data_IF_790564400473
#
_entry.id   IF_790564400473
#
_cell.length_a   1.000
_cell.length_b   1.000
_cell.length_c   1.000
_cell.angle_alpha   90.00
_cell.angle_beta   90.00
_cell.angle_gamma   90.00
#
_symmetry.space_group_name_H-M   'P 1'
#
loop_
_entity.id
_entity.type
_entity.pdbx_description
1 polymer ?
#
# COMPACT_ATOMS: atom_id res chain seq x y z
N UNK A 1 42.09 25.19 19.29
CA UNK A 1 41.08 23.90 18.69
C UNK A 1 40.11 23.26 19.64
N UNK A 2 39.61 23.83 20.52
CA UNK A 2 38.40 23.61 21.54
C UNK A 2 37.46 24.52 20.75
N UNK A 3 37.52 26.38 20.30
CA UNK A 3 36.90 26.85 19.85
C UNK A 3 36.25 26.45 18.26
N UNK A 4 36.82 26.71 17.65
CA UNK A 4 36.34 25.39 16.04
C UNK A 4 35.61 24.29 16.41
N UNK A 5 35.44 23.92 17.58
CA UNK A 5 34.92 22.33 17.53
C UNK A 5 33.32 23.00 18.35
N UNK A 6 33.22 23.78 19.17
CA UNK A 6 32.33 24.41 20.02
C UNK A 6 31.39 25.56 18.37
N UNK A 7 32.19 26.20 17.80
CA UNK A 7 31.56 26.85 16.31
C UNK A 7 30.86 25.49 15.66
N UNK A 8 31.56 24.26 15.33
CA UNK A 8 31.27 22.87 14.44
C UNK A 8 30.07 22.44 14.97
N UNK A 9 29.85 22.11 16.62
CA UNK A 9 28.38 22.36 17.66
C UNK A 9 27.44 23.01 17.31
N UNK A 10 27.63 24.00 17.42
CA UNK A 10 26.61 24.95 16.91
C UNK A 10 25.92 25.23 15.37
N UNK A 11 27.15 24.81 14.80
CA UNK A 11 26.64 25.29 13.41
C UNK A 11 26.21 24.03 13.01
N UNK A 12 25.91 22.21 13.18
CA UNK A 12 25.50 21.52 13.61
C UNK A 12 24.28 21.58 14.12
N UNK A 13 23.83 22.10 15.30
CA UNK A 13 22.70 22.36 15.49
C UNK A 13 21.93 23.15 15.24
N UNK A 14 22.63 24.39 14.34
CA UNK A 14 21.57 25.04 13.83
C UNK A 14 21.36 24.81 12.11
N UNK A 15 22.09 24.38 11.03
CA UNK A 15 21.89 24.11 10.36
C UNK A 15 21.42 22.47 10.09
N UNK A 16 22.08 21.25 10.70
CA UNK A 16 21.47 19.88 10.71
C UNK A 16 20.79 19.59 11.89
N UNK A 17 20.58 20.41 12.86
CA UNK A 17 19.67 19.95 14.13
C UNK A 17 17.98 19.86 13.42
N UNK A 18 17.47 18.23 13.91
CA UNK A 18 16.05 18.03 13.02
C UNK A 18 15.44 18.13 14.43
N UNK A 19 14.25 19.42 14.01
CA UNK A 19 13.32 18.95 15.01
C UNK A 19 11.77 18.26 14.62
N UNK A 20 11.33 17.71 15.56
CA UNK A 20 9.82 16.62 14.76
C UNK A 20 8.83 18.01 14.25
N UNK A 21 8.95 17.51 13.08
CA UNK A 21 7.21 18.08 12.53
C UNK A 21 6.38 17.66 12.99
N UNK A 22 5.38 18.11 13.99
CA UNK A 22 4.09 17.79 14.30
C UNK A 22 3.04 17.55 13.38
N UNK A 23 2.60 16.57 13.39
CA UNK A 23 1.77 15.68 12.46
C UNK A 23 0.86 16.05 11.78
N UNK A 24 0.38 17.34 12.71
CA UNK A 24 -1.30 18.56 12.57
C UNK A 24 -0.48 19.56 11.26
N UNK A 25 0.90 20.02 11.94
CA UNK A 25 1.47 20.80 10.66
C UNK A 25 1.46 20.22 9.60
N UNK A 26 2.47 19.02 9.45
CA UNK A 26 2.79 18.53 8.53
C UNK A 26 1.11 18.07 7.24
N UNK A 27 0.21 17.60 7.87
CA UNK A 27 -1.16 17.83 7.38
C UNK A 27 -1.37 18.83 6.56
N UNK A 28 -1.32 20.30 7.17
CA UNK A 28 -2.12 21.40 6.26
C UNK A 28 -0.60 21.04 5.37
N UNK A 29 1.00 21.19 5.46
CA UNK A 29 1.70 21.48 4.32
C UNK A 29 1.43 20.49 3.21
N UNK A 30 1.24 19.58 3.50
CA UNK A 30 0.98 18.06 2.18
C UNK A 30 -0.40 18.74 1.46
N UNK A 31 -1.47 18.65 2.68
CA UNK A 31 -2.17 19.14 1.80
C UNK A 31 -2.49 20.03 1.10
N UNK A 32 -2.21 21.44 1.21
CA UNK A 32 -1.74 23.03 0.75
C UNK A 32 -1.28 22.64 -0.49
N UNK A 33 0.08 21.57 -0.33
CA UNK A 33 0.58 21.34 -1.48
C UNK A 33 0.29 20.69 -2.38
N UNK A 34 -0.70 19.42 -2.15
CA UNK A 34 -1.38 18.71 -2.57
C UNK A 34 -2.59 19.38 -3.56
N UNK A 35 -3.60 20.55 -2.86
CA UNK A 35 -4.04 21.21 -3.35
C UNK A 35 -3.12 22.37 -4.23
N UNK A 36 -2.43 22.80 -4.30
CA UNK A 36 -1.44 23.67 -5.36
C UNK A 36 -1.12 23.01 -6.28
N UNK A 37 -0.49 21.61 -6.49
CA UNK A 37 0.36 20.77 -7.56
C UNK A 37 -0.66 20.28 -8.35
N UNK A 38 -2.01 19.62 -7.79
CA UNK A 38 -2.90 18.73 -8.52
C UNK A 38 -4.23 19.45 -8.65
N UNK A 39 -4.74 20.51 -7.74
CA UNK A 39 -6.26 20.67 -7.86
C UNK A 39 -6.30 21.38 -9.31
N UNK A 40 -7.06 21.11 -10.16
CA UNK A 40 -7.77 22.19 -11.34
C UNK A 40 -8.66 22.74 -10.92
N UNK A 41 -7.94 24.45 -10.42
CA UNK A 41 -9.48 25.71 -9.81
C UNK A 41 -9.71 26.28 -11.62
N UNK A 42 -9.93 26.00 -12.08
CA UNK A 42 -10.47 26.08 -13.73
C UNK A 42 -11.29 24.95 -13.57
N UNK A 43 -11.44 23.81 -12.98
CA UNK A 43 -12.68 22.44 -13.14
C UNK A 43 -12.72 21.82 -11.98
N UNK A 44 -13.02 22.79 -10.64
CA UNK A 44 -13.68 22.49 -9.46
C UNK A 44 -13.74 20.67 -9.43
N UNK A 45 -15.54 20.62 -10.04
CA UNK A 45 -16.40 19.07 -9.71
C UNK A 45 -15.38 18.18 -10.80
N UNK A 46 -13.71 18.30 -11.26
CA UNK A 46 -13.17 17.00 -11.50
C UNK A 46 -13.31 15.69 -10.69
N UNK A 47 -12.78 14.68 -11.63
CA UNK A 47 -13.03 13.41 -10.51
C UNK A 47 -11.79 13.27 -9.73
N UNK A 48 -10.57 14.27 -10.68
CA UNK A 48 -8.96 13.97 -9.47
C UNK A 48 -9.43 15.15 -8.52
N UNK A 49 -9.91 16.16 -8.84
CA UNK A 49 -10.15 16.94 -7.54
C UNK A 49 -10.83 16.59 -6.66
N UNK A 50 -12.01 15.85 -6.52
CA UNK A 50 -12.34 14.47 -5.51
C UNK A 50 -11.25 14.04 -5.17
N UNK A 51 -10.48 13.37 -6.00
CA UNK A 51 -9.78 11.91 -5.13
C UNK A 51 -8.70 13.18 -4.28
N UNK A 52 -8.12 13.83 -4.92
CA UNK A 52 -7.50 14.83 -4.03
C UNK A 52 -7.44 15.33 -2.67
N UNK A 53 -9.33 15.69 -2.51
CA UNK A 53 -9.80 15.87 -1.52
C UNK A 53 -10.28 14.45 -0.39
N UNK A 54 -10.41 13.47 -0.88
CA UNK A 54 -10.91 12.23 -0.32
C UNK A 54 -9.78 11.48 0.36
N UNK A 55 -8.69 11.46 -0.63
CA UNK A 55 -7.34 11.14 -0.53
C UNK A 55 -6.22 12.11 1.12
N UNK A 56 -6.33 13.54 0.72
CA UNK A 56 -6.51 14.45 1.87
C UNK A 56 -7.32 13.47 3.31
N UNK A 57 -8.41 13.34 3.04
CA UNK A 57 -9.02 13.49 4.41
C UNK A 57 -8.94 12.38 4.84
N UNK A 58 -8.20 11.56 4.48
CA UNK A 58 -7.86 9.95 5.11
C UNK A 58 -6.56 10.19 6.33
N UNK A 59 -5.61 11.29 6.20
CA UNK A 59 -4.50 11.90 7.07
C UNK A 59 -5.51 12.70 8.41
N UNK A 60 -6.54 13.65 8.26
CA UNK A 60 -7.44 13.86 9.71
C UNK A 60 -8.09 12.64 10.48
N UNK A 61 -7.87 11.80 9.60
CA UNK A 61 -8.35 10.44 10.72
C UNK A 61 -7.70 9.56 11.27
N UNK A 62 -6.59 9.83 10.76
CA UNK A 62 -5.53 8.55 11.24
C UNK A 62 -5.01 9.37 12.20
N UNK A 63 -4.69 11.07 12.33
CA UNK A 63 -4.54 11.73 13.03
C UNK A 63 -5.31 11.63 14.53
N UNK A 64 -6.22 11.40 14.06
CA UNK A 64 -7.57 11.32 15.48
C UNK A 64 -7.34 9.78 15.83
N UNK A 65 -7.24 8.68 14.95
CA UNK A 65 -7.02 7.77 16.12
C UNK A 65 -5.35 7.75 17.02
N UNK A 66 -4.31 8.76 16.19
CA UNK A 66 -2.65 8.43 17.08
C UNK A 66 -2.91 9.78 18.13
N UNK A 67 -3.88 10.77 17.64
CA UNK A 67 -4.41 11.50 19.12
C UNK A 67 -4.97 10.91 20.18
N UNK A 68 -6.08 9.87 19.87
CA UNK A 68 -6.85 9.54 20.68
C UNK A 68 -5.93 8.05 21.73
N UNK A 69 -4.93 7.17 21.17
CA UNK A 69 -4.35 6.49 20.90
C UNK A 69 -3.51 6.95 22.24
N UNK A 70 -2.84 8.04 22.25
CA UNK A 70 -1.75 8.77 22.46
C UNK A 70 -1.98 9.20 23.91
N UNK A 71 -3.32 10.01 23.89
CA UNK A 71 -3.55 10.63 24.87
C UNK A 71 -4.85 9.44 25.99
N UNK A 72 -5.01 8.42 25.32
CA UNK A 72 -5.77 7.82 26.20
C UNK A 72 -7.63 8.15 26.08
N UNK A 73 -7.88 8.49 25.01
CA UNK A 73 -9.06 9.33 24.95
C UNK A 73 -10.11 8.27 23.69
N UNK A 74 -10.52 6.80 24.52
CA UNK A 74 -11.01 5.89 23.87
C UNK A 74 -11.87 6.51 22.39
N UNK A 75 -12.61 7.43 22.95
CA UNK A 75 -13.91 7.93 21.91
C UNK A 75 -13.44 8.69 20.95
N UNK A 76 -12.23 9.64 21.17
CA UNK A 76 -11.47 9.85 19.98
C UNK A 76 -11.02 9.43 19.07
N UNK A 77 -10.46 7.94 19.59
CA UNK A 77 -9.73 7.01 18.96
C UNK A 77 -10.98 6.23 17.91
N UNK A 78 -12.05 5.85 18.65
CA UNK A 78 -13.26 5.06 17.97
C UNK A 78 -13.59 6.02 17.05
N UNK A 79 -13.80 7.67 17.06
CA UNK A 79 -14.33 8.32 16.18
C UNK A 79 -13.33 8.13 14.71
N UNK A 80 -11.86 7.88 15.24
CA UNK A 80 -10.67 7.64 14.17
C UNK A 80 -11.11 6.74 12.88
N UNK A 81 -11.53 5.35 14.52
CA UNK A 81 -11.69 4.36 12.94
C UNK A 81 -12.44 4.09 12.58
N UNK A 82 -13.95 4.79 12.97
CA UNK A 82 -15.33 5.04 12.07
C UNK A 82 -15.35 6.04 10.67
N UNK A 83 -14.41 7.15 11.34
CA UNK A 83 -14.06 7.48 9.85
C UNK A 83 -13.99 7.18 8.67
N UNK A 84 -12.33 6.61 9.69
CA UNK A 84 -11.47 6.18 8.52
C UNK A 84 -12.16 4.62 7.61
N UNK A 85 -13.04 3.77 8.18
CA UNK A 85 -13.84 2.95 7.76
C UNK A 85 -14.93 3.75 6.93
N UNK A 86 -15.74 4.65 7.28
CA UNK A 86 -16.17 5.59 6.23
C UNK A 86 -15.98 5.91 4.76
N UNK A 87 -14.43 6.44 5.26
CA UNK A 87 -14.18 7.13 3.90
C UNK A 87 -13.11 5.61 3.06
N UNK A 88 -12.61 4.96 3.34
CA UNK A 88 -12.40 3.43 2.85
C UNK A 88 -13.43 2.96 1.79
N UNK A 89 -14.99 2.88 2.25
CA UNK A 89 -16.27 2.82 1.57
C UNK A 89 -16.39 3.67 0.76
N UNK A 90 -16.20 4.89 0.82
CA UNK A 90 -16.62 6.05 -0.14
C UNK A 90 -15.52 5.61 -1.18
N UNK A 91 -14.53 5.40 -1.09
CA UNK A 91 -13.01 4.73 -2.10
C UNK A 91 -13.54 4.04 -3.09
N UNK A 92 -13.85 2.54 -2.04
CA UNK A 92 -14.47 1.70 -3.07
C UNK A 92 -15.48 1.70 -3.77
N UNK A 93 -16.19 2.39 -3.46
CA UNK A 93 -17.35 3.04 -4.32
C UNK A 93 -16.77 4.31 -5.60
N UNK A 94 -15.85 4.50 -4.97
CA UNK A 94 -15.04 5.67 -6.39
C UNK A 94 -14.08 4.44 -7.10
N UNK A 95 -13.92 3.35 -6.47
CA UNK A 95 -12.71 2.88 -7.56
C UNK A 95 -13.83 1.44 -8.63
N UNK A 96 -15.27 1.45 -8.01
CA UNK A 96 -15.93 0.60 -9.04
C UNK A 96 -16.73 2.13 -10.15
N UNK A 97 -16.85 2.98 -9.58
CA UNK A 97 -17.32 3.99 -10.36
C UNK A 97 -16.35 4.58 -11.66
N UNK A 98 -14.97 4.35 -11.34
CA UNK A 98 -13.78 4.57 -12.15
C UNK A 98 -13.84 3.30 -13.07
N UNK A 99 -14.56 2.29 -13.12
CA UNK A 99 -14.72 1.15 -13.94
C UNK A 99 -16.01 1.32 -14.67
N UNK A 100 -16.70 2.46 -14.51
CA UNK A 100 -18.14 2.75 -15.36
C UNK A 100 -17.75 4.21 -16.48
N UNK A 101 -16.60 4.41 -16.42
CA UNK A 101 -15.92 6.21 -17.12
C UNK A 101 -15.13 4.93 -18.42
N UNK A 102 -15.91 5.93 -19.64
CA UNK A 102 -15.79 5.13 -20.73
C UNK A 102 -14.39 6.76 -20.99
N UNK A 103 -14.82 8.05 -20.46
CA UNK A 103 -14.32 8.84 -20.82
C UNK A 103 -13.53 10.12 -20.03
N UNK A 104 -12.40 9.34 -20.09
CA UNK A 104 -11.39 9.92 -18.61
C UNK A 104 -11.01 12.03 -19.02
N UNK A 105 -11.09 12.90 -19.35
CA UNK A 105 -10.26 13.75 -19.43
C UNK A 105 -8.83 13.74 -18.94
N UNK A 106 -7.79 13.93 -19.46
CA UNK A 106 -6.33 14.29 -18.91
C UNK A 106 -5.90 15.62 -18.28
N UNK A 107 -5.94 15.69 -16.87
CA UNK A 107 -5.21 16.62 -16.29
C UNK A 107 -4.19 16.51 -16.26
N UNK A 108 -3.20 17.69 -16.33
CA UNK A 108 -2.28 17.41 -16.19
C UNK A 108 -1.79 18.15 -14.43
N UNK A 109 -0.49 17.92 -14.07
CA UNK A 109 -0.14 18.79 -12.75
C UNK A 109 -0.10 20.40 -13.34
N UNK A 110 -0.20 20.91 -12.09
CA UNK A 110 0.38 22.24 -12.78
C UNK A 110 1.27 22.98 -11.98
N UNK A 111 2.31 21.78 -11.91
CA UNK A 111 4.00 21.85 -11.52
C UNK A 111 4.56 21.39 -13.39
N UNK A 112 5.70 21.88 -13.90
CA UNK A 112 6.42 21.65 -14.68
C UNK A 112 7.13 20.25 -14.30
N UNK A 113 7.51 19.29 -15.50
CA UNK A 113 8.35 17.73 -15.33
C UNK A 113 9.45 17.96 -14.46
N UNK A 114 10.14 19.16 -14.46
CA UNK A 114 11.23 19.70 -14.02
C UNK A 114 11.33 19.88 -12.25
N UNK A 115 10.52 20.37 -12.46
CA UNK A 115 9.89 20.74 -10.69
C UNK A 115 9.06 19.45 -10.11
N UNK A 116 8.42 18.87 -10.89
CA UNK A 116 7.92 17.30 -10.39
C UNK A 116 9.22 15.99 -9.99
N UNK A 117 10.19 16.30 -10.78
CA UNK A 117 11.06 14.73 -10.49
C UNK A 117 12.32 16.19 -9.43
N UNK A 118 12.35 17.16 -8.91
CA UNK A 118 12.82 17.46 -8.08
C UNK A 118 11.98 17.75 -6.66
N UNK A 119 10.79 17.43 -6.47
CA UNK A 119 9.74 17.32 -5.91
C UNK A 119 9.91 15.79 -5.38
N UNK A 120 10.06 14.80 -6.45
CA UNK A 120 10.43 13.35 -6.24
C UNK A 120 11.21 13.02 -5.55
N UNK A 121 12.53 13.17 -6.04
CA UNK A 121 13.87 13.31 -4.96
C UNK A 121 13.78 13.94 -4.04
N UNK A 122 13.37 15.26 -3.91
CA UNK A 122 13.69 15.78 -2.49
C UNK A 122 12.55 14.99 -1.46
N UNK A 123 11.54 14.76 -1.79
CA UNK A 123 10.26 14.13 -0.66
C UNK A 123 11.17 12.04 -0.77
N UNK A 124 11.82 11.87 -1.32
CA UNK A 124 12.19 10.37 -1.37
C UNK A 124 13.08 9.89 -0.35
N UNK A 125 13.77 11.88 -0.56
CA UNK A 125 15.08 11.78 0.83
C UNK A 125 14.99 12.48 1.98
N UNK A 126 13.65 13.05 1.88
CA UNK A 126 12.92 12.86 3.26
C UNK A 126 12.35 11.73 3.75
N UNK A 127 11.87 10.88 2.88
CA UNK A 127 11.14 9.34 3.30
C UNK A 127 12.29 8.42 3.91
N UNK A 128 13.56 8.76 2.97
CA UNK A 128 14.71 7.93 3.59
C UNK A 128 15.54 8.61 4.93
N UNK A 129 15.54 9.88 4.82
CA UNK A 129 16.08 10.39 5.91
C UNK A 129 14.85 10.11 7.17
N UNK A 130 13.68 10.06 7.19
CA UNK A 130 12.45 9.72 8.24
C UNK A 130 12.82 8.37 8.76
N UNK A 131 13.06 7.12 7.99
CA UNK A 131 13.62 5.95 8.70
C UNK A 131 14.59 5.83 9.12
N UNK A 132 16.10 6.16 8.21
CA UNK A 132 17.10 6.25 8.82
C UNK A 132 17.63 6.67 9.96
N UNK A 133 17.17 7.84 10.45
CA UNK A 133 17.41 8.84 11.73
C UNK A 133 16.26 7.88 12.86
N UNK A 134 15.06 7.60 12.34
CA UNK A 134 14.33 6.75 13.32
C UNK A 134 14.93 5.43 13.60
N UNK A 135 15.35 5.02 12.71
CA UNK A 135 16.56 3.84 13.56
C UNK A 135 17.79 4.30 14.08
N UNK A 136 18.33 4.99 13.48
CA UNK A 136 19.85 5.66 13.97
C UNK A 136 19.24 6.41 16.21
N UNK A 137 18.53 7.01 16.33
CA UNK A 137 17.87 7.19 17.45
C UNK A 137 17.08 6.02 18.39
N UNK A 138 16.69 5.55 18.00
CA UNK A 138 16.14 4.11 18.78
C UNK A 138 17.32 3.19 19.04
N UNK A 139 17.53 2.94 19.68
CA UNK A 139 18.19 1.52 20.34
C UNK A 139 17.54 0.72 20.90
N UNK A 140 16.32 0.78 21.45
CA UNK A 140 15.23 -0.21 21.62
C UNK A 140 15.03 -0.90 20.37
N UNK A 141 15.31 -2.31 20.24
CA UNK A 141 14.35 -2.69 19.28
C UNK A 141 12.47 -2.70 19.91
N UNK A 142 11.68 -2.25 18.60
CA UNK A 142 10.12 -2.58 18.87
C UNK A 142 10.56 -3.38 18.66
N UNK A 143 9.57 -4.14 19.42
CA UNK A 143 9.03 -5.73 20.19
C UNK A 143 7.85 -6.04 20.11
N UNK A 144 7.71 -7.10 19.18
CA UNK A 144 6.50 -7.50 18.67
C UNK A 144 5.64 -8.41 19.37
N UNK A 145 4.42 -8.08 19.95
CA UNK A 145 3.47 -9.13 20.68
C UNK A 145 3.52 -10.86 20.16
N UNK A 146 3.75 -11.73 20.35
CA UNK A 146 3.89 -13.11 19.80
C UNK A 146 2.69 -13.78 19.97
N UNK A 147 1.06 -12.85 20.14
CA UNK A 147 -0.35 -12.73 20.02
C UNK A 147 -0.10 -12.42 18.32
N UNK A 148 0.40 -12.20 17.22
CA UNK A 148 0.71 -11.90 16.31
C UNK A 148 0.86 -13.20 15.63
N UNK A 149 1.75 -13.57 16.35
CA UNK A 149 2.03 -15.27 15.41
C UNK A 149 0.64 -16.35 15.23
N UNK A 150 -0.32 -15.96 16.20
CA UNK A 150 -1.74 -16.61 15.75
C UNK A 150 -2.70 -16.27 14.39
N UNK A 151 -2.05 -15.16 13.72
CA UNK A 151 -3.13 -14.81 12.68
C UNK A 151 -2.49 -15.19 11.47
N UNK A 152 -3.11 -15.21 9.66
CA UNK A 152 -2.45 -15.85 8.76
C UNK A 152 -1.69 -14.81 8.31
N UNK A 153 -0.49 -14.73 7.63
CA UNK A 153 0.50 -14.68 7.29
C UNK A 153 1.44 -15.09 7.17
N UNK A 154 3.00 -14.19 6.71
CA UNK A 154 3.98 -15.16 5.96
C UNK A 154 4.96 -14.86 6.67
N UNK A 155 5.35 -15.93 8.02
CA UNK A 155 6.64 -15.71 8.88
C UNK A 155 7.46 -14.57 8.28
N UNK A 156 8.43 -15.34 7.38
CA UNK A 156 9.25 -14.52 7.09
C UNK A 156 9.56 -13.25 6.80
N UNK A 157 8.23 -12.53 6.70
CA UNK A 157 7.90 -11.23 6.33
C UNK A 157 7.45 -10.78 7.99
N UNK A 158 7.10 -11.80 8.70
CA UNK A 158 6.35 -11.51 10.41
C UNK A 158 7.63 -11.45 11.43
N UNK A 159 8.87 -11.68 10.91
CA UNK A 159 10.31 -11.73 11.08
C UNK A 159 11.13 -10.69 11.15
N UNK A 160 10.08 -9.98 9.83
CA UNK A 160 11.03 -8.68 9.99
C UNK A 160 10.39 -7.28 10.65
N UNK A 161 11.23 -6.94 11.93
CA UNK A 161 10.92 -6.07 12.39
C UNK A 161 10.66 -4.27 12.22
N UNK A 162 9.82 -3.92 12.65
CA UNK A 162 10.04 -2.61 11.90
C UNK A 162 10.74 -1.75 12.33
N UNK A 163 10.76 -0.98 11.39
CA UNK A 163 11.81 0.40 11.34
C UNK A 163 11.03 1.54 12.33
N UNK A 164 11.60 2.18 13.60
CA UNK A 164 11.17 3.40 14.13
C UNK A 164 10.62 4.60 12.48
N UNK A 165 10.14 5.17 12.91
CA UNK A 165 9.58 6.52 12.15
C UNK A 165 10.36 7.77 12.77
N UNK A 166 11.35 8.96 12.79
CA UNK A 166 11.83 9.86 12.91
C UNK A 166 10.64 10.89 13.21
N UNK A 167 9.66 11.21 11.93
CA UNK A 167 8.97 12.61 12.01
C UNK A 167 7.70 12.17 11.90
N UNK A 168 7.18 11.06 12.45
CA UNK A 168 5.93 10.70 12.71
C UNK A 168 6.07 9.87 14.11
N UNK A 169 4.75 9.92 15.27
CA UNK A 169 4.31 9.04 16.20
C UNK A 169 3.41 8.53 14.90
N UNK A 170 3.56 6.72 14.77
CA UNK A 170 2.34 6.22 14.20
C UNK A 170 1.40 5.49 15.25
N UNK A 171 0.19 5.51 14.63
CA UNK A 171 -1.08 4.60 15.73
C UNK A 171 -0.67 3.40 15.56
N UNK A 172 0.16 2.66 14.83
CA UNK A 172 0.37 1.38 14.82
C UNK A 172 1.60 1.35 15.79
N UNK A 173 2.58 1.77 15.86
CA UNK A 173 3.67 1.49 17.18
C UNK A 173 2.80 2.12 18.49
N UNK A 174 1.94 2.98 18.31
CA UNK A 174 1.04 3.18 19.80
C UNK A 174 0.52 2.09 20.48
N UNK A 175 -0.21 1.25 19.34
CA UNK A 175 -0.70 -0.25 19.54
C UNK A 175 -0.13 -1.42 19.95
N UNK A 176 1.23 -1.39 19.60
CA UNK A 176 2.15 -2.79 19.79
C UNK A 176 2.90 -2.40 20.94
N UNK A 177 2.74 -0.78 21.77
CA UNK A 177 3.78 -1.08 22.46
C UNK A 177 2.45 -1.60 24.11
N UNK A 178 1.74 -2.06 23.61
CA UNK A 178 1.00 -2.52 24.49
C UNK A 178 0.94 -3.96 25.18
N UNK A 179 1.67 -4.75 23.76
CA UNK A 179 2.23 -6.39 23.84
C UNK A 179 2.46 -6.93 25.13
N UNK A 180 2.65 -8.29 25.01
CA UNK A 180 3.86 -8.89 25.91
C UNK A 180 4.61 -9.38 25.32
N UNK A 181 6.00 -9.51 25.96
CA UNK A 181 7.32 -9.72 25.18
C UNK A 181 7.40 -10.99 23.96
N UNK A 182 7.39 -10.75 22.69
CA UNK A 182 8.30 -11.94 22.22
C UNK A 182 9.13 -11.75 21.78
N UNK A 183 10.11 -12.73 22.21
CA UNK A 183 11.67 -12.75 21.44
C UNK A 183 12.01 -13.36 20.24
N UNK A 184 12.11 -12.31 19.37
CA UNK A 184 12.53 -12.71 18.21
C UNK A 184 14.09 -13.92 18.31
N UNK A 185 13.61 -14.93 17.62
CA UNK A 185 14.39 -15.31 17.49
C UNK A 185 15.71 -15.74 16.51
N UNK A 186 15.29 -14.54 16.01
CA UNK A 186 16.62 -14.07 14.65
C UNK A 186 17.19 -12.98 14.34
N UNK A 187 18.80 -12.68 14.68
CA UNK A 187 19.04 -12.22 14.32
C UNK A 187 18.95 -11.19 12.80
N UNK A 188 17.75 -11.16 12.77
CA UNK A 188 17.59 -10.09 11.28
C UNK A 188 17.92 -8.96 11.45
N UNK A 189 18.87 -8.16 11.32
CA UNK A 189 19.33 -6.88 11.96
C UNK A 189 18.38 -5.71 11.76
N UNK A 190 17.67 -4.67 12.52
CA UNK A 190 16.91 -3.94 11.80
C UNK A 190 17.33 -3.57 10.53
N UNK A 191 19.17 -3.12 10.61
CA UNK A 191 19.44 -2.23 9.56
C UNK A 191 18.96 -3.28 7.79
N UNK A 192 18.45 -4.60 7.90
CA UNK A 192 18.22 -5.22 6.66
C UNK A 192 16.59 -4.92 6.58
N UNK A 193 15.53 -4.70 7.58
CA UNK A 193 14.59 -4.25 7.33
C UNK A 193 14.20 -2.81 6.58
N UNK A 194 15.85 -2.00 6.99
CA UNK A 194 16.14 -0.60 6.64
C UNK A 194 16.11 -0.88 5.08
N UNK A 195 17.07 -1.54 4.95
CA UNK A 195 17.49 -1.90 3.06
C UNK A 195 16.44 -2.26 2.86
N UNK A 196 15.06 -2.75 2.66
CA UNK A 196 13.97 -4.01 2.30
C UNK A 196 12.86 -2.25 2.38
N UNK A 197 13.23 -2.06 3.59
CA UNK A 197 11.96 -1.00 3.19
C UNK A 197 12.28 0.03 2.17
N UNK A 198 13.13 0.69 2.44
CA UNK A 198 13.96 1.61 1.59
C UNK A 198 13.93 1.39 0.01
N UNK A 199 14.07 0.09 -0.12
CA UNK A 199 13.65 -0.51 -1.45
C UNK A 199 12.70 -0.98 -2.11
N UNK A 200 11.27 -1.11 -1.03
CA UNK A 200 10.15 -1.04 -1.32
C UNK A 200 10.03 0.05 -1.59
N UNK A 201 10.11 0.99 -1.02
CA UNK A 201 9.54 2.55 -1.29
C UNK A 201 10.46 3.04 -2.84
N UNK A 202 11.25 2.36 -2.79
CA UNK A 202 12.42 2.74 -4.33
C UNK A 202 11.38 2.64 -5.39
N UNK A 203 10.88 1.06 -5.30
CA UNK A 203 10.35 0.45 -6.45
C UNK A 203 8.95 0.83 -6.59
N UNK A 204 8.18 1.09 -5.72
CA UNK A 204 6.94 1.79 -5.92
C UNK A 204 7.21 3.37 -6.67
N UNK A 205 8.27 3.83 -6.45
CA UNK A 205 8.35 5.48 -6.88
C UNK A 205 8.60 5.21 -8.55
N UNK A 206 9.31 4.38 -8.33
CA UNK A 206 10.32 3.99 -9.82
C UNK A 206 9.30 3.26 -10.61
N UNK A 207 8.10 2.33 -9.81
CA UNK A 207 6.98 1.51 -10.66
C UNK A 207 5.99 2.73 -10.65
N UNK A 208 5.54 3.94 -10.29
CA UNK A 208 4.67 4.78 -10.64
C UNK A 208 4.88 5.32 -12.07
N UNK A 209 6.53 5.95 -11.78
CA UNK A 209 6.83 6.74 -12.68
C UNK A 209 7.35 6.07 -14.46
N UNK A 210 7.76 4.99 -14.20
CA UNK A 210 7.41 3.88 -15.31
C UNK A 210 6.15 3.54 -15.84
N UNK A 211 5.18 3.13 -15.30
CA UNK A 211 3.76 3.24 -15.14
C UNK A 211 3.28 4.25 -16.52
N UNK A 212 3.34 5.47 -15.37
CA UNK A 212 2.96 6.61 -16.11
C UNK A 212 4.18 6.41 -17.28
N UNK A 213 4.92 6.95 -17.75
CA UNK A 213 6.14 7.14 -18.90
C UNK A 213 5.02 5.92 -20.13
N UNK A 214 4.75 4.28 -19.76
CA UNK A 214 5.10 3.19 -20.38
C UNK A 214 3.48 3.32 -20.91
N UNK A 215 2.88 3.13 -19.93
CA UNK A 215 1.46 2.92 -19.96
C UNK A 215 0.83 3.92 -20.13
N UNK A 216 0.74 5.26 -19.84
CA UNK A 216 -0.36 6.20 -19.90
C UNK A 216 0.31 7.67 -20.84
N UNK A 217 1.61 6.80 -21.40
CA UNK A 217 2.45 7.83 -22.30
C UNK A 217 2.64 9.02 -21.77
N UNK A 218 2.59 9.60 -20.91
CA UNK A 218 2.94 10.41 -19.83
C UNK A 218 3.63 10.71 -18.88
N UNK A 219 4.94 10.93 -19.05
CA UNK A 219 6.08 11.11 -17.68
C UNK A 219 5.34 11.78 -16.63
N UNK A 220 4.90 12.96 -17.14
CA UNK A 220 4.37 13.81 -16.12
C UNK A 220 3.36 13.46 -14.71
N UNK A 221 2.66 12.61 -15.52
CA UNK A 221 1.86 11.85 -14.61
C UNK A 221 2.17 10.73 -14.15
N UNK A 222 3.27 10.17 -14.22
CA UNK A 222 4.13 9.65 -13.61
C UNK A 222 4.82 9.80 -12.80
N UNK A 223 5.48 10.88 -12.65
CA UNK A 223 6.10 11.55 -11.98
C UNK A 223 4.89 12.43 -10.93
N UNK A 224 3.97 12.71 -11.51
CA UNK A 224 2.56 13.36 -10.20
C UNK A 224 2.48 12.35 -9.52
N UNK A 225 2.20 10.90 -10.21
CA UNK A 225 1.77 9.88 -9.22
C UNK A 225 2.95 9.74 -7.63
N UNK A 226 3.91 9.56 -8.23
CA UNK A 226 5.45 9.40 -7.25
C UNK A 226 5.20 10.71 -6.43
N UNK A 227 5.12 11.64 -6.78
CA UNK A 227 5.23 12.95 -5.67
C UNK A 227 3.71 12.63 -5.23
N UNK A 228 2.94 12.63 -5.27
CA UNK A 228 1.32 12.40 -4.87
C UNK A 228 1.57 11.04 -3.58
N UNK A 229 2.19 10.22 -4.30
CA UNK A 229 2.18 9.20 -3.17
C UNK A 229 3.45 9.42 -2.00
N UNK A 230 4.14 10.34 -1.94
CA UNK A 230 5.20 10.24 -1.29
C UNK A 230 4.78 11.78 -0.50
N UNK A 231 3.97 12.31 -0.73
CA UNK A 231 3.42 13.26 -0.17
C UNK A 231 2.41 12.76 0.94
N UNK A 232 1.14 11.64 0.70
CA UNK A 232 0.53 11.32 1.52
C UNK A 232 1.14 11.03 2.92
N UNK A 233 0.31 11.89 4.19
CA UNK A 233 1.18 11.49 5.27
C UNK A 233 1.15 9.73 5.88
N UNK A 234 0.31 8.87 5.55
CA UNK A 234 0.31 7.73 4.97
C UNK A 234 1.94 6.97 4.98
N UNK A 235 2.06 7.69 4.03
CA UNK A 235 3.68 6.76 3.26
C UNK A 235 4.50 7.41 4.87
N UNK A 236 4.62 8.52 4.86
CA UNK A 236 5.56 8.93 6.14
C UNK A 236 5.38 7.93 7.34
N UNK A 237 4.03 8.09 7.90
CA UNK A 237 3.70 7.22 8.98
C UNK A 237 4.51 5.83 9.03
N UNK A 238 3.78 5.12 7.83
CA UNK A 238 4.13 3.50 7.93
C UNK A 238 5.28 3.32 6.93
N UNK A 239 6.30 4.45 7.21
CA UNK A 239 7.04 4.55 6.33
C UNK A 239 8.31 3.23 6.53
N UNK A 240 8.26 2.95 7.75
CA UNK A 240 9.34 1.49 8.18
C UNK A 240 8.65 0.23 8.16
N UNK A 241 7.32 -0.04 7.69
CA UNK A 241 6.77 -1.10 7.89
C UNK A 241 7.10 -1.93 6.03
N UNK A 242 7.54 -2.56 6.42
CA UNK A 242 7.91 -3.48 5.14
C UNK A 242 6.69 -4.74 4.93
N UNK A 243 5.73 -4.84 5.53
CA UNK A 243 4.71 -5.67 5.06
C UNK A 243 3.49 -4.70 4.77
N UNK A 244 3.63 -3.51 4.63
CA UNK A 244 2.64 -2.32 4.33
C UNK A 244 2.84 -1.72 2.65
N UNK A 245 4.54 -2.14 2.54
CA UNK A 245 4.93 -1.58 0.97
C UNK A 245 5.04 -2.37 0.64
N UNK A 246 5.50 -3.70 0.39
CA UNK A 246 6.09 -4.64 -0.07
C UNK A 246 5.53 -5.00 -0.86
N UNK A 247 4.36 -5.42 -0.89
CA UNK A 247 2.63 -5.67 -1.80
C UNK A 247 2.87 -5.23 -2.55
N UNK A 248 2.36 -3.43 -2.14
CA UNK A 248 2.42 -2.24 -3.29
C UNK A 248 3.27 -2.28 -3.93
N UNK A 249 3.95 -2.19 -3.62
CA UNK A 249 5.28 -2.44 -4.66
C UNK A 249 5.64 -3.53 -5.84
N UNK A 250 5.27 -4.73 -5.21
CA UNK A 250 4.95 -5.71 -5.90
C UNK A 250 3.52 -5.77 -7.16
N UNK A 251 3.14 -5.12 -6.57
CA UNK A 251 1.64 -5.04 -7.45
C UNK A 251 1.49 -4.15 -8.45
N UNK A 252 2.50 -2.56 -8.21
CA UNK A 252 2.99 -2.03 -8.99
C UNK A 252 3.39 -1.99 -10.09
N UNK A 253 4.68 -3.14 -9.84
CA UNK A 253 5.26 -3.88 -11.45
C UNK A 253 4.91 -5.11 -11.59
N UNK A 254 3.63 -5.75 -11.02
CA UNK A 254 3.18 -6.38 -11.45
C UNK A 254 2.20 -6.20 -12.78
N UNK A 255 1.20 -4.66 -12.52
CA UNK A 255 0.89 -3.47 -13.41
C UNK A 255 1.67 -3.50 -14.56
N UNK A 256 2.78 -2.93 -14.24
CA UNK A 256 3.78 -2.40 -15.38
C UNK A 256 3.98 -3.64 -16.47
N UNK A 257 4.26 -4.89 -15.56
CA UNK A 257 4.78 -5.71 -16.58
C UNK A 257 3.81 -6.76 -17.30
N UNK A 258 2.15 -5.89 -16.82
CA UNK A 258 0.80 -6.45 -17.48
C UNK A 258 0.89 -7.45 -18.74
N UNK A 259 1.40 -6.76 -19.67
CA UNK A 259 1.82 -7.43 -21.49
C UNK A 259 2.72 -8.65 -20.76
N UNK A 260 3.34 -9.27 -20.31
CA UNK A 260 4.20 -10.44 -19.85
C UNK A 260 3.79 -11.29 -18.78
N UNK A 261 2.54 -12.15 -18.95
CA UNK A 261 1.62 -12.88 -18.16
C UNK A 261 2.41 -13.30 -17.38
N UNK A 262 3.39 -14.28 -18.32
CA UNK A 262 4.14 -15.29 -16.74
C UNK A 262 4.89 -13.98 -15.46
N UNK A 263 5.34 -13.08 -15.91
CA UNK A 263 5.99 -11.92 -14.66
C UNK A 263 5.26 -11.34 -13.92
N UNK A 264 4.36 -11.14 -14.71
CA UNK A 264 2.89 -10.38 -13.75
C UNK A 264 2.20 -11.29 -12.58
N UNK A 265 2.24 -12.82 -13.54
CA UNK A 265 1.26 -13.88 -12.36
C UNK A 265 2.54 -13.72 -11.01
N UNK A 266 3.81 -13.76 -11.73
CA UNK A 266 5.03 -14.06 -10.96
C UNK A 266 4.86 -13.34 -9.18
N UNK A 267 5.00 -11.89 -9.81
CA UNK A 267 5.14 -10.96 -9.04
C UNK A 267 3.63 -10.42 -8.32
N UNK A 268 2.22 -10.73 -9.00
CA UNK A 268 0.92 -11.13 -8.08
C UNK A 268 1.59 -12.12 -6.95
N UNK A 269 1.74 -13.50 -7.10
CA UNK A 269 1.92 -14.65 -6.25
C UNK A 269 2.80 -13.85 -5.30
N UNK A 270 4.09 -13.48 -5.58
CA UNK A 270 4.76 -13.04 -4.22
C UNK A 270 4.13 -11.83 -3.50
N UNK A 271 2.93 -11.38 -3.38
CA UNK A 271 2.41 -11.19 -3.21
C UNK A 271 1.04 -11.60 -1.96
N UNK A 272 1.25 -12.76 -1.80
CA UNK A 272 0.75 -13.54 -1.20
C UNK A 272 0.93 -13.85 0.50
N UNK A 273 2.09 -12.74 0.44
CA UNK A 273 3.21 -13.14 1.80
C UNK A 273 1.90 -12.32 2.82
N UNK A 274 1.07 -11.58 2.04
CA UNK A 274 -0.21 -10.98 3.19
C UNK A 274 -1.41 -11.58 2.79
N UNK A 275 -1.08 -12.55 2.60
CA UNK A 275 -2.88 -13.31 1.74
C UNK A 275 -3.99 -12.53 0.96
N UNK A 276 -4.42 -11.36 1.18
CA UNK A 276 -5.57 -10.77 0.72
C UNK A 276 -5.16 -10.77 -0.68
N UNK A 277 -4.27 -10.76 -1.31
CA UNK A 277 -3.99 -10.43 -2.99
C UNK A 277 -4.30 -12.02 -3.90
N UNK A 278 -4.63 -13.22 -3.07
CA UNK A 278 -5.12 -14.43 -3.61
C UNK A 278 -6.10 -13.94 -4.02
N UNK A 279 -7.33 -13.24 -3.44
CA UNK A 279 -8.74 -12.84 -4.01
C UNK A 279 -8.24 -12.12 -4.99
N UNK A 280 -7.45 -11.48 -5.85
CA UNK A 280 -7.33 -10.80 -6.79
C UNK A 280 -7.23 -12.15 -8.10
N UNK A 281 -7.29 -13.29 -7.64
CA UNK A 281 -6.39 -14.27 -9.09
C UNK A 281 -7.78 -14.55 -9.84
N UNK A 282 -9.21 -14.13 -9.19
CA UNK A 282 -10.54 -14.36 -10.21
C UNK A 282 -10.17 -12.70 -11.22
N UNK A 283 -10.20 -11.80 -10.69
CA UNK A 283 -9.77 -10.64 -11.52
C UNK A 283 -8.27 -10.76 -12.72
N UNK A 284 -8.03 -11.10 -12.71
CA UNK A 284 -6.32 -11.29 -13.13
C UNK A 284 -6.32 -12.85 -14.31
N UNK A 285 -7.08 -13.56 -13.99
CA UNK A 285 -7.48 -14.84 -14.63
C UNK A 285 -8.11 -14.10 -15.81
N UNK A 286 -9.19 -13.87 -15.36
CA UNK A 286 -10.61 -13.03 -16.29
C UNK A 286 -9.89 -12.00 -17.18
N UNK A 287 -8.58 -11.28 -17.06
CA UNK A 287 -8.29 -10.02 -17.54
C UNK A 287 -6.94 -11.17 -18.89
N UNK A 288 -6.51 -12.20 -18.24
CA UNK A 288 -5.87 -13.14 -19.47
C UNK A 288 -6.71 -14.04 -19.82
N UNK A 289 -7.78 -13.99 -20.10
CA UNK A 289 -8.97 -15.27 -20.32
C UNK A 289 -8.64 -15.80 -21.54
N UNK A 290 -8.97 -14.40 -22.47
CA UNK A 290 -8.32 -14.47 -24.08
C UNK A 290 -7.48 -14.70 -24.21
N UNK A 291 -6.27 -14.38 -23.53
CA UNK A 291 -4.96 -14.77 -24.36
C UNK A 291 -3.75 -14.50 -22.96
N UNK A 292 -2.79 -15.68 -22.92
CA UNK A 292 -1.77 -15.35 -21.73
C UNK A 292 -1.87 -15.83 -20.45
N UNK A 293 -3.56 -16.39 -20.42
CA UNK A 293 -3.92 -17.45 -19.03
C UNK A 293 -2.98 -18.18 -18.75
N UNK A 294 -2.69 -19.54 -19.12
CA UNK A 294 -1.82 -20.29 -18.97
C UNK A 294 -0.26 -19.67 -18.80
N UNK A 295 0.32 -18.88 -19.25
CA UNK A 295 1.69 -17.83 -18.76
C UNK A 295 1.07 -17.58 -17.94
N UNK A 296 0.48 -16.78 -17.24
CA UNK A 296 0.23 -16.08 -16.36
C UNK A 296 -0.15 -17.10 -14.98
N UNK A 297 -1.24 -18.02 -15.19
CA UNK A 297 -0.88 -19.04 -14.43
C UNK A 297 0.28 -19.86 -13.70
N UNK A 298 1.15 -20.00 -15.12
CA UNK A 298 2.64 -20.52 -14.57
C UNK A 298 3.77 -19.80 -14.25
N UNK A 299 3.25 -18.21 -14.21
CA UNK A 299 4.14 -17.29 -13.33
C UNK A 299 3.41 -17.50 -12.39
N UNK A 300 1.95 -18.02 -11.76
CA UNK A 300 1.14 -17.27 -10.19
C UNK A 300 2.06 -19.18 -9.47
N UNK A 301 2.05 -20.13 -9.82
CA UNK A 301 2.64 -21.38 -9.40
C UNK A 301 4.02 -20.90 -9.57
N UNK A 302 4.64 -20.38 -10.28
CA UNK A 302 6.56 -20.21 -9.96
C UNK A 302 6.59 -19.40 -8.74
N UNK A 303 5.67 -18.00 -8.81
CA UNK A 303 5.80 -17.03 -7.98
C UNK A 303 5.28 -17.86 -6.50
N UNK A 304 4.63 -18.49 -6.04
CA UNK A 304 4.08 -18.80 -5.21
C UNK A 304 4.80 -20.08 -4.53
N UNK A 305 5.98 -20.91 -5.62
CA UNK A 305 6.44 -22.11 -5.21
C UNK A 305 8.17 -21.04 -4.71
N UNK A 306 8.65 -20.16 -5.25
CA UNK A 306 9.30 -19.27 -4.68
C UNK A 306 9.14 -18.73 -3.11
N UNK A 307 7.87 -18.29 -2.71
CA UNK A 307 7.28 -18.27 -0.86
C UNK A 307 7.37 -19.76 -0.42
N UNK A 308 7.23 -20.50 -1.00
CA UNK A 308 6.96 -22.38 -0.33
C UNK A 308 8.48 -21.73 0.04
N UNK A 309 9.26 -22.39 -1.10
CA UNK A 309 10.48 -22.46 -1.11
C UNK A 309 11.58 -21.78 0.38
N UNK A 310 11.24 -20.23 0.33
CA UNK A 310 11.42 -19.47 1.16
C UNK A 310 11.43 -20.25 2.88
N UNK A 311 9.87 -20.64 3.03
CA UNK A 311 9.77 -21.22 4.52
C UNK A 311 10.36 -22.43 4.39
N UNK A 312 10.67 -23.29 3.51
CA UNK A 312 11.79 -24.35 3.47
C UNK A 312 12.96 -24.08 3.87
N UNK A 313 13.49 -23.19 3.12
CA UNK A 313 15.25 -22.80 3.75
C UNK A 313 15.11 -21.97 4.98
N UNK A 314 13.78 -21.66 5.97
CA UNK A 314 13.87 -20.95 6.95
C UNK A 314 13.44 -21.77 8.00
N UNK A 315 12.81 -22.91 7.26
CA UNK A 315 12.56 -23.84 8.43
C UNK A 315 12.94 -24.29 10.22
N UNK A 316 12.23 -24.04 11.11
CA UNK A 316 12.72 -24.30 12.36
C UNK A 316 11.70 -24.93 13.16
N UNK A 317 12.49 -25.53 14.26
CA UNK A 317 12.07 -26.74 14.96
C UNK A 317 10.47 -26.34 15.81
N UNK A 318 10.68 -25.07 16.08
CA UNK A 318 9.73 -24.28 17.10
C UNK A 318 8.31 -23.38 16.65
N UNK A 319 8.68 -23.41 14.83
CA UNK A 319 7.61 -22.67 13.74
C UNK A 319 6.60 -23.31 13.62
N UNK A 320 6.61 -24.88 13.69
CA UNK A 320 5.67 -25.66 13.58
C UNK A 320 5.57 -26.65 11.79
N UNK A 321 5.47 -27.35 11.64
CA UNK A 321 5.52 -28.21 10.34
C UNK A 321 5.06 -27.11 8.96
N UNK A 322 5.95 -27.68 7.90
CA UNK A 322 5.62 -26.77 6.67
C UNK A 322 4.50 -26.15 5.96
N UNK A 323 3.51 -27.62 6.41
CA UNK A 323 1.92 -27.92 6.16
C UNK A 323 1.01 -26.27 7.13
N UNK A 324 1.49 -26.39 8.37
CA UNK A 324 0.86 -25.07 9.41
C UNK A 324 1.42 -24.04 8.71
N UNK A 325 2.66 -23.78 7.88
CA UNK A 325 2.81 -22.35 8.06
C UNK A 325 2.36 -22.23 6.09
N UNK A 326 2.06 -23.22 5.65
CA UNK A 326 1.46 -22.64 4.44
C UNK A 326 -0.31 -22.24 4.65
N UNK A 327 -0.68 -23.06 5.70
CA UNK A 327 -2.40 -22.52 6.21
C UNK A 327 -2.18 -21.69 6.43
N UNK A 328 -0.94 -20.87 7.17
CA UNK A 328 -0.78 -19.87 7.76
C UNK A 328 -1.07 -18.70 6.82
N UNK A 329 -0.12 -19.11 5.73
CA UNK A 329 0.27 -18.05 4.50
C UNK A 329 -1.12 -17.56 4.01
N UNK A 330 -1.62 -18.53 3.80
CA UNK A 330 -3.10 -18.63 3.32
C UNK A 330 -4.52 -18.56 3.65
N UNK A 331 -4.40 -18.18 5.12
CA UNK A 331 -5.57 -18.08 6.03
C UNK A 331 -6.92 -18.73 6.24
N UNK A 332 -6.19 -20.11 5.99
CA UNK A 332 -7.04 -21.23 5.96
C UNK A 332 -7.63 -21.54 7.05
N UNK A 333 -6.99 -20.60 8.02
CA UNK A 333 -7.54 -20.65 9.68
C UNK A 333 -8.51 -19.96 9.38
N UNK A 334 -10.18 -20.33 10.49
CA UNK A 334 -10.83 -19.54 10.94
C UNK A 334 -10.69 -18.16 10.73
N UNK A 335 -11.31 -17.23 10.80
CA UNK A 335 -11.02 -15.76 11.01
C UNK A 335 -10.82 -15.03 12.05
N UNK A 336 -10.07 -14.43 13.16
CA UNK A 336 -9.92 -14.86 14.30
C UNK A 336 -11.35 -14.31 14.98
N UNK A 337 -11.99 -14.49 15.62
CA UNK A 337 -13.14 -14.03 16.38
C UNK A 337 -13.15 -13.82 17.64
N UNK A 338 -12.17 -13.98 18.53
CA UNK A 338 -11.20 -13.85 19.67
C UNK A 338 -11.39 -12.06 19.98
N UNK A 339 -12.37 -11.61 20.79
CA UNK A 339 -12.49 -10.17 21.15
C UNK A 339 -10.96 -9.98 21.49
N UNK A 340 -10.38 -10.20 22.31
CA UNK A 340 -9.07 -10.35 22.65
C UNK A 340 -7.89 -9.65 21.73
N UNK A 341 -8.01 -10.42 20.58
CA UNK A 341 -7.27 -10.26 19.55
C UNK A 341 -7.41 -9.38 18.90
N UNK A 342 -8.23 -8.91 19.12
CA UNK A 342 -9.04 -8.20 18.04
C UNK A 342 -8.68 -6.39 17.89
N UNK A 343 -8.14 -5.66 17.11
CA UNK A 343 -7.61 -4.21 17.10
C UNK A 343 -8.33 -3.62 16.10
N UNK A 344 -7.87 -2.60 15.87
CA UNK A 344 -9.15 -1.21 15.48
C UNK A 344 -10.21 -1.36 15.63
N UNK A 345 -10.92 -1.11 14.74
CA UNK A 345 -12.86 -0.66 14.76
C UNK A 345 -12.87 -1.68 15.53
N UNK A 346 -12.27 -3.57 15.14
CA UNK A 346 -12.85 -4.80 16.12
C UNK A 346 -12.80 -4.50 17.19
N UNK A 347 -11.82 -3.99 17.65
CA UNK A 347 -11.57 -3.82 19.26
C UNK A 347 -12.53 -2.99 20.58
N UNK A 348 -13.09 -1.67 19.32
CA UNK A 348 -13.91 -0.93 19.91
C UNK A 348 -15.18 -1.34 20.47
N UNK A 349 -15.63 -2.78 20.79
CA UNK A 349 -16.97 -3.61 21.16
C UNK A 349 -18.50 -3.69 20.21
N UNK A 350 -17.57 -3.91 18.74
CA UNK A 350 -18.09 -4.74 17.66
C UNK A 350 -18.12 -6.06 17.86
N UNK A 351 -19.49 -6.85 18.07
CA UNK A 351 -19.99 -8.35 17.81
C UNK A 351 -18.89 -8.78 16.59
N UNK A 352 -18.00 -9.37 17.10
CA UNK A 352 -16.77 -10.53 15.87
C UNK A 352 -17.78 -10.93 14.86
N UNK A 353 -18.71 -11.57 15.16
CA UNK A 353 -19.60 -12.41 14.17
C UNK A 353 -20.06 -11.03 12.95
N UNK A 354 -20.09 -9.55 13.20
CA UNK A 354 -20.40 -8.94 12.02
C UNK A 354 -19.38 -8.50 10.80
N UNK A 355 -17.94 -9.34 10.97
CA UNK A 355 -17.12 -9.44 9.84
C UNK A 355 -17.52 -10.74 9.14
N UNK A 356 -18.25 -11.33 9.40
CA UNK A 356 -18.85 -12.80 8.57
C UNK A 356 -19.39 -12.08 7.42
N UNK A 357 -20.62 -11.46 7.54
CA UNK A 357 -21.26 -10.62 6.32
C UNK A 357 -20.57 -10.16 5.47
N UNK A 358 -19.01 -9.39 6.07
CA UNK A 358 -17.91 -8.76 5.66
C UNK A 358 -16.89 -9.19 4.35
N UNK A 359 -16.84 -10.49 5.27
CA UNK A 359 -15.94 -11.27 4.56
C UNK A 359 -16.79 -12.02 3.42
N UNK A 360 -18.05 -12.51 3.92
CA UNK A 360 -19.05 -12.97 2.94
C UNK A 360 -18.72 -11.40 1.47
N UNK A 361 -18.92 -10.67 1.54
CA UNK A 361 -19.24 -9.57 0.36
C UNK A 361 -17.53 -9.22 0.28
N UNK A 362 -16.32 -9.26 0.21
CA UNK A 362 -15.22 -9.73 -0.03
C UNK A 362 -15.22 -10.47 -0.74
N UNK A 363 -15.41 -11.94 -0.14
CA UNK A 363 -15.17 -13.48 -1.40
C UNK A 363 -15.99 -12.72 -2.79
N UNK A 364 -17.56 -12.05 -2.54
CA UNK A 364 -18.34 -12.24 -3.37
C UNK A 364 -18.10 -11.06 -4.91
N UNK A 365 -17.11 -10.04 -3.75
CA UNK A 365 -16.55 -9.07 -4.66
C UNK A 365 -15.61 -10.24 -5.56
N UNK A 366 -14.53 -10.21 -5.08
CA UNK A 366 -13.45 -11.25 -5.84
C UNK A 366 -13.73 -12.04 -6.90
N UNK A 367 -15.31 -12.60 -7.00
CA UNK A 367 -15.72 -13.88 -7.60
C UNK A 367 -16.29 -13.00 -8.74
N UNK A 368 -16.83 -12.10 -8.01
CA UNK A 368 -17.48 -11.08 -9.21
C UNK A 368 -16.37 -10.55 -10.19
N UNK A 369 -15.40 -9.87 -10.03
CA UNK A 369 -14.59 -9.61 -10.59
C UNK A 369 -13.68 -10.47 -11.92
N UNK A 370 -14.07 -11.86 -11.82
CA UNK A 370 -13.87 -13.16 -12.94
C UNK A 370 -15.06 -12.39 -14.52
N UNK A 371 -16.63 -11.83 -13.93
CA UNK A 371 -16.80 -11.67 -14.80
C UNK A 371 -17.50 -10.33 -15.01
N UNK A 372 -17.33 -9.13 -14.15
CA UNK A 372 -17.09 -7.74 -14.24
C UNK A 372 -15.77 -6.91 -14.11
N UNK A 373 -15.86 -6.14 -14.49
CA UNK A 373 -16.19 -5.34 -16.06
C UNK A 373 -16.29 -6.60 -17.00
N UNK A 374 -17.09 -6.27 -18.01
CA UNK A 374 -16.71 -7.38 -19.19
C UNK A 374 -15.95 -7.51 -20.00
N UNK A 375 -15.27 -5.99 -20.51
CA UNK A 375 -14.56 -5.92 -20.64
C UNK A 375 -13.33 -5.28 -20.01
N UNK A 376 -12.17 -6.04 -19.81
CA UNK A 376 -10.89 -5.40 -18.92
C UNK A 376 -10.04 -4.91 -19.36
N UNK A 377 -9.40 -3.79 -19.03
CA UNK A 377 -8.49 -3.25 -19.97
C UNK A 377 -7.81 -2.94 -18.69
N UNK A 378 -6.31 -2.41 -18.98
CA UNK A 378 -5.54 -1.73 -17.62
C UNK A 378 -5.88 -1.20 -16.39
N UNK A 379 -6.88 0.25 -17.27
CA UNK A 379 -7.42 0.92 -16.23
C UNK A 379 -8.42 0.23 -15.31
N UNK A 380 -9.33 -0.57 -15.66
CA UNK A 380 -10.20 -1.96 -14.97
C UNK A 380 -9.40 -2.05 -13.82
N UNK A 381 -8.06 -2.76 -14.61
CA UNK A 381 -7.34 -4.08 -13.67
C UNK A 381 -6.94 -3.41 -12.11
N UNK A 382 -6.16 -2.14 -12.63
CA UNK A 382 -5.81 -1.22 -11.43
C UNK A 382 -6.70 -1.12 -10.83
N UNK A 383 -8.30 -0.47 -11.03
CA UNK A 383 -9.21 0.04 -9.93
C UNK A 383 -9.45 -1.07 -9.52
N UNK A 384 -10.26 -2.23 -9.66
CA UNK A 384 -10.66 -3.72 -8.93
C UNK A 384 -9.42 -3.72 -8.02
N UNK A 385 -8.19 -4.07 -8.44
CA UNK A 385 -7.31 -4.30 -7.32
C UNK A 385 -7.42 -3.39 -6.47
N UNK A 386 -7.07 -2.12 -6.62
CA UNK A 386 -7.09 -1.28 -5.68
C UNK A 386 -8.29 -0.95 -4.72
N UNK A 387 -9.65 -1.75 -5.60
CA UNK A 387 -10.71 -1.81 -5.01
C UNK A 387 -11.02 -3.54 -3.82
N UNK A 388 -10.40 -4.21 -4.34
CA UNK A 388 -10.23 -5.13 -3.36
C UNK A 388 -9.44 -5.19 -2.33
N UNK A 389 -8.11 -4.85 -2.69
CA UNK A 389 -7.02 -4.57 -1.61
C UNK A 389 -7.61 -3.16 -0.33
N UNK A 390 -8.31 -2.15 -0.85
CA UNK A 390 -8.94 -1.17 -0.15
C UNK A 390 -10.36 -1.99 1.07
N UNK A 391 -10.80 -2.82 0.17
CA UNK A 391 -12.23 -3.78 0.94
C UNK A 391 -11.61 -4.81 2.37
N UNK A 392 -10.15 -5.33 2.21
CA UNK A 392 -9.12 -5.83 3.46
C UNK A 392 -9.75 -5.37 4.57
N UNK A 393 -9.53 -3.88 4.35
CA UNK A 393 -9.39 -3.03 6.01
C UNK A 393 -11.18 -3.14 6.77
N UNK A 394 -12.02 -3.62 6.33
CA UNK A 394 -13.47 -3.60 6.87
C UNK A 394 -13.27 -5.08 7.54
N UNK A 395 -12.37 -5.64 7.08
CA UNK A 395 -12.91 -7.08 8.59
C UNK A 395 -11.52 -7.33 8.53
N UNK A 396 -10.23 -7.19 8.22
CA UNK A 396 -8.93 -7.02 9.17
C UNK A 396 -9.34 -7.15 10.43
N UNK A 397 -8.70 -8.39 11.27
CA UNK A 397 -8.67 -8.22 12.91
C UNK A 397 -7.60 -7.26 13.14
N UNK A 398 -6.45 -7.32 12.59
CA UNK A 398 -5.39 -6.52 12.91
C UNK A 398 -5.40 -5.00 12.36
N UNK A 399 -5.09 -4.25 13.43
CA UNK A 399 -5.28 -3.07 12.16
C UNK A 399 -6.66 -2.26 11.39
N UNK A 400 -7.52 -2.78 11.76
CA UNK A 400 -8.78 -2.75 11.54
C UNK A 400 -9.19 -1.70 10.83
N UNK A 401 -8.83 -1.14 9.66
CA UNK A 401 -9.19 0.35 9.00
C UNK A 401 -8.12 0.92 8.73
N UNK A 402 -6.81 0.66 9.26
CA UNK A 402 -5.43 1.36 8.83
C UNK A 402 -4.76 1.16 7.96
N UNK A 403 -4.82 0.00 7.18
CA UNK A 403 -3.67 -0.63 5.81
C UNK A 403 -4.38 0.03 4.66
N UNK A 404 -3.59 1.40 4.53
CA UNK A 404 -3.51 1.99 3.17
C UNK A 404 -2.68 1.37 2.20
N UNK A 405 -1.67 0.94 2.59
CA UNK A 405 -0.15 0.92 1.70
C UNK A 405 -0.79 -0.47 0.50
N UNK A 406 -0.86 -1.25 1.14
CA UNK A 406 -1.49 -2.29 -0.21
C UNK A 406 -2.13 -1.29 -1.60
N UNK A 407 -3.12 -0.38 -1.15
CA UNK A 407 -4.05 0.02 -2.18
C UNK A 407 -3.73 1.01 -2.58
N UNK A 408 -2.55 1.97 -1.97
CA UNK A 408 -2.48 2.97 -1.74
C UNK A 408 -1.62 3.48 -3.57
N UNK A 409 -0.91 2.79 -3.98
CA UNK A 409 -0.18 3.18 -4.90
C UNK A 409 -0.88 3.01 -5.95
N UNK A 410 -2.11 1.92 -6.14
CA UNK A 410 -2.68 1.98 -6.85
C UNK A 410 -3.70 3.04 -7.53
N UNK A 411 -4.36 3.30 -6.06
CA UNK A 411 -5.51 4.43 -6.24
C UNK A 411 -4.60 5.94 -6.65
N UNK A 412 -3.02 5.97 -6.52
CA UNK A 412 -2.56 7.12 -7.06
C UNK A 412 -2.68 7.33 -8.52
N UNK A 413 -2.73 6.06 -9.11
CA UNK A 413 -2.26 4.94 -10.19
C UNK A 413 -3.47 5.58 -11.30
N UNK A 414 -4.72 5.55 -10.35
CA UNK A 414 -5.97 5.80 -10.80
C UNK A 414 -6.72 6.76 -10.66
N UNK A 415 -6.09 7.94 -9.71
CA UNK A 415 -5.99 9.09 -9.54
C UNK A 415 -5.44 10.10 -11.17
N UNK A 416 -3.98 9.55 -11.81
CA UNK A 416 -3.67 10.02 -12.82
C UNK A 416 -3.58 9.33 -13.75
N UNK A 417 -4.77 8.57 -14.15
CA UNK A 417 -4.41 7.29 -15.01
C UNK A 417 -5.67 9.08 -16.49
N UNK A 418 -4.97 8.54 -17.87
CA UNK A 418 -5.60 8.87 -18.94
C UNK A 418 -6.66 7.90 -19.17
N UNK A 419 -7.43 7.80 -20.05
CA UNK A 419 -8.28 6.98 -20.79
C UNK A 419 -7.48 5.98 -20.95
N UNK A 420 -7.77 4.78 -20.96
CA UNK A 420 -6.80 3.33 -21.01
C UNK A 420 -7.62 2.38 -21.48
N UNK A 421 -9.16 2.73 -22.32
CA UNK A 421 -10.11 1.45 -23.31
C UNK A 421 -9.22 0.89 -24.09
N UNK A 422 -7.77 1.34 -24.64
CA UNK A 422 -7.06 0.42 -25.40
C UNK A 422 -6.06 -0.40 -24.97
N UNK A 423 -5.78 -0.13 -23.48
CA UNK A 423 -4.91 -0.98 -22.90
C UNK A 423 -5.89 -2.54 -22.81
N UNK A 424 -6.23 -3.19 -23.51
CA UNK A 424 -6.42 -4.54 -23.50
C UNK A 424 -5.04 -5.67 -23.73
N UNK A 425 -5.47 -7.34 -23.49
CA UNK A 425 -4.44 -7.84 -23.54
C UNK A 425 -4.13 -8.49 -24.84
N UNK A 426 -5.16 -8.11 -25.60
CA UNK A 426 -5.28 -8.15 -27.20
C UNK A 426 -4.71 -7.68 -27.74
N UNK A 427 -3.91 -6.39 -27.46
CA UNK A 427 -3.58 -5.60 -28.18
C UNK A 427 -1.86 -5.58 -29.41
N UNK A 428 -2.49 -5.78 -29.79
CA UNK A 428 -1.39 -6.30 -31.27
C UNK A 428 -2.01 -7.31 -32.68
N UNK A 429 -2.33 -6.88 -33.27
CA UNK A 429 -3.09 -7.68 -35.28
C UNK A 429 -3.97 -8.07 -34.95
N UNK A 430 -5.34 -7.47 -34.54
CA UNK A 430 -6.29 -8.07 -35.48
C UNK A 430 -6.44 -6.93 -37.40
N UNK A 431 -5.80 -6.09 -37.20
CA UNK A 431 -5.94 -5.09 -38.71
C UNK A 431 -4.45 -5.54 -39.62
N UNK A 432 -4.29 -6.49 -39.56
CA UNK A 432 -2.80 -7.07 -40.53
C UNK A 432 -3.90 -8.42 -41.67
N UNK A 433 -4.86 -8.21 -41.64
CA UNK A 433 -5.82 -9.42 -42.21
C UNK A 433 -7.69 -9.00 -42.52
N UNK A 434 -7.30 -7.52 -43.18
CA UNK A 434 -8.77 -6.97 -44.17
C UNK A 434 -8.04 -6.27 -45.03
N UNK A 435 -6.93 -6.63 -45.55
CA UNK A 435 -6.14 -5.56 -46.81
C UNK A 435 -5.89 -6.06 -48.15
N UNK A 436 -6.25 -7.42 -48.14
CA UNK A 436 -6.03 -8.27 -49.27
C UNK A 436 -7.18 -9.61 -49.48
N UNK A 437 -8.00 -9.56 -50.19
CA UNK A 437 -8.71 -9.73 -51.24
C UNK A 437 -9.94 -9.03 -51.28
N UNK A 438 -10.72 -8.90 -52.49
CA UNK A 438 -11.05 -8.74 -53.30
C UNK A 438 -10.72 -7.33 -53.77
#
# INVERSE_FOLDING_TARGET
>A
MFENQQLYEQLNEIFFSYEHVESTTWLYLTTLLSIAVFFKFGRLFSMRNVDIILLSLFSPCFMLVSYGATNGFPEIERLGYVTLWGMGGIFILRMFYDCTMVRRPLLEPNMSAGGLSFLVFSLFVLLVSNVSVGYIQNEDEIRIDPTSLRMPGYRILEDLPPVPVAFWESPFELNQQGGRPGEYPFEMNQALSLGIVIAAHFFVVIGLILVGSVHFENVRMGLAAAVFYLLIPYTGEMGGHVDHVLPGALLVWALLFYRKPFIAGCLLALTFCIYYPLFLIPLWLSFYWQRGVAKFSLGVVFGWALLVLGLILTQREEAGDLLTQIKRMHGFLMPQMDREHLQGLWGFGWAPVYRIPLITSFIMMSITFSMWPAQKNLGSLISCTAALLLATRFWNGEGGGLFLGWSLPLIVLIMFRPNLEDRVMLSRETSAGKGANL
#
